data_IF_071748887526
#
_entry.id   IF_071748887526
#
_cell.length_a   1.000
_cell.length_b   1.000
_cell.length_c   1.000
_cell.angle_alpha   90.00
_cell.angle_beta   90.00
_cell.angle_gamma   90.00
#
_symmetry.space_group_name_H-M   'P 1'
#
loop_
_entity.id
_entity.type
_entity.pdbx_description
1 polymer ?
#
# COMPACT_ATOMS: atom_id res chain seq x y z
N UNK A 1 -13.96 9.93 -17.45
CA UNK A 1 -13.95 8.82 -16.85
C UNK A 1 -15.85 8.49 -16.84
N UNK A 2 -16.33 7.36 -17.37
CA UNK A 2 -17.66 7.35 -17.37
C UNK A 2 -18.32 6.90 -15.90
N UNK A 3 -19.59 7.27 -15.61
CA UNK A 3 -19.84 7.30 -14.44
C UNK A 3 -21.06 6.49 -15.16
N UNK A 4 -21.91 5.32 -13.74
CA UNK A 4 -22.86 4.92 -14.17
C UNK A 4 -23.94 5.25 -13.11
N UNK A 5 -25.10 5.65 -12.82
CA UNK A 5 -25.66 5.30 -11.69
C UNK A 5 -26.06 4.14 -11.30
N UNK A 6 -26.14 4.20 -9.74
CA UNK A 6 -26.68 2.58 -9.10
C UNK A 6 -27.62 2.92 -8.07
N UNK A 7 -28.43 2.38 -7.83
CA UNK A 7 -29.31 2.67 -6.69
C UNK A 7 -28.27 2.24 -5.31
N UNK A 8 -28.65 3.24 -4.24
CA UNK A 8 -28.02 3.53 -3.11
C UNK A 8 -28.17 4.01 -2.10
N UNK A 9 -28.94 2.84 -0.89
CA UNK A 9 -29.65 3.93 0.16
C UNK A 9 -29.15 4.45 1.60
N UNK A 10 -27.81 4.39 1.14
CA UNK A 10 -26.42 4.69 2.66
C UNK A 10 -26.82 5.76 3.06
N UNK A 11 -26.83 6.78 1.58
CA UNK A 11 -27.20 8.12 1.52
C UNK A 11 -28.33 9.15 2.65
N UNK A 12 -29.62 7.98 2.28
CA UNK A 12 -31.11 7.98 2.72
C UNK A 12 -30.66 7.83 4.16
N UNK A 13 -29.64 6.69 4.22
CA UNK A 13 -29.56 6.49 6.18
C UNK A 13 -28.81 7.26 6.77
N UNK A 14 -27.60 7.88 5.94
CA UNK A 14 -26.97 8.70 6.85
C UNK A 14 -27.85 10.15 6.74
N UNK A 15 -28.55 10.48 6.03
CA UNK A 15 -29.14 11.74 5.78
C UNK A 15 -29.88 12.29 6.98
N UNK A 16 -29.86 11.45 7.97
CA UNK A 16 -30.62 11.74 8.85
C UNK A 16 -32.01 12.33 8.88
N UNK A 17 -32.56 12.65 7.19
CA UNK A 17 -34.14 13.62 6.76
C UNK A 17 -34.74 12.23 6.51
N UNK A 18 -35.97 12.49 7.28
CA UNK A 18 -37.30 11.52 7.23
C UNK A 18 -37.70 12.14 5.96
N UNK A 19 -37.88 13.72 5.08
CA UNK A 19 -38.73 14.20 4.04
C UNK A 19 -38.11 13.88 2.83
N UNK A 20 -36.56 13.13 2.65
CA UNK A 20 -36.24 13.08 1.34
C UNK A 20 -35.48 11.44 1.23
N UNK A 21 -35.67 10.72 -0.04
CA UNK A 21 -35.00 10.01 -0.31
C UNK A 21 -34.09 9.96 -1.12
N UNK A 22 -32.61 9.32 -1.31
CA UNK A 22 -31.16 9.51 -2.00
C UNK A 22 -31.14 8.37 -2.72
N UNK A 23 -32.06 7.55 -2.88
CA UNK A 23 -31.95 6.47 -3.65
C UNK A 23 -31.03 6.12 -5.27
N UNK A 24 -31.47 7.59 -5.45
CA UNK A 24 -30.17 7.89 -7.09
C UNK A 24 -29.25 8.69 -6.97
N UNK A 25 -28.73 8.73 -5.37
CA UNK A 25 -27.15 9.41 -5.13
C UNK A 25 -25.98 8.91 -5.14
N UNK A 26 -26.33 7.39 -5.71
CA UNK A 26 -25.04 6.70 -5.95
C UNK A 26 -24.51 6.49 -7.23
N UNK A 27 -23.63 6.04 -7.99
CA UNK A 27 -22.63 5.98 -9.16
C UNK A 27 -21.51 5.45 -9.03
N UNK A 28 -21.29 4.40 -9.30
CA UNK A 28 -20.00 3.60 -9.85
C UNK A 28 -19.02 4.09 -11.45
N UNK A 29 -17.99 4.02 -11.07
CA UNK A 29 -17.03 4.17 -12.40
C UNK A 29 -15.55 3.43 -11.94
N UNK A 30 -15.18 3.54 -13.73
CA UNK A 30 -14.01 2.49 -13.64
C UNK A 30 -13.09 3.44 -14.52
N UNK A 31 -12.14 3.14 -13.36
CA UNK A 31 -10.62 4.06 -13.88
C UNK A 31 -9.70 2.52 -14.22
N UNK A 32 -9.57 3.06 -15.60
CA UNK A 32 -8.57 2.30 -16.39
C UNK A 32 -7.01 2.56 -16.03
N UNK A 33 -6.43 1.61 -15.33
CA UNK A 33 -5.08 1.73 -14.62
C UNK A 33 -3.65 1.89 -15.59
N UNK A 34 -3.96 1.77 -16.66
CA UNK A 34 -3.06 2.07 -17.46
C UNK A 34 -2.94 3.42 -18.27
N UNK A 35 -4.12 4.09 -17.93
CA UNK A 35 -4.02 5.61 -18.30
C UNK A 35 -3.30 6.53 -17.20
N UNK A 36 -3.96 6.16 -15.94
CA UNK A 36 -2.97 6.30 -14.89
C UNK A 36 -1.53 6.61 -14.82
N UNK A 37 -1.06 4.66 -15.46
CA UNK A 37 0.39 4.60 -15.14
C UNK A 37 1.11 5.30 -17.14
N UNK A 38 0.77 5.82 -17.87
CA UNK A 38 0.96 6.01 -19.29
C UNK A 38 1.27 7.62 -18.80
N UNK A 39 0.53 8.61 -17.76
CA UNK A 39 0.60 9.63 -17.52
C UNK A 39 1.73 9.82 -16.02
N UNK A 40 1.60 9.04 -15.18
CA UNK A 40 2.27 9.17 -14.10
C UNK A 40 3.48 8.89 -13.54
N UNK A 41 3.84 7.99 -14.45
CA UNK A 41 5.13 7.32 -14.25
C UNK A 41 6.12 7.87 -15.02
N UNK A 42 6.38 9.21 -15.06
CA UNK A 42 7.82 10.27 -14.99
C UNK A 42 9.02 9.88 -14.60
N UNK A 43 9.95 10.40 -14.75
CA UNK A 43 11.28 10.36 -14.56
C UNK A 43 11.39 9.91 -12.74
N UNK A 44 10.49 10.79 -12.16
CA UNK A 44 10.54 10.68 -10.68
C UNK A 44 9.80 9.25 -10.12
N UNK A 45 9.59 8.36 -10.57
CA UNK A 45 8.81 6.60 -10.39
C UNK A 45 8.03 6.85 -9.54
N UNK A 46 7.16 8.07 -8.82
CA UNK A 46 5.96 8.11 -8.29
C UNK A 46 4.93 9.60 -8.43
N UNK A 47 3.69 9.21 -8.67
CA UNK A 47 2.58 9.85 -9.03
C UNK A 47 1.37 9.83 -8.14
N UNK A 48 1.08 11.07 -7.35
CA UNK A 48 -0.38 10.65 -6.56
C UNK A 48 -1.52 11.43 -7.49
N UNK A 49 -2.69 10.37 -7.49
CA UNK A 49 -3.67 10.95 -8.10
C UNK A 49 -5.09 11.47 -6.99
N UNK A 50 -5.37 12.54 -6.79
CA UNK A 50 -6.35 12.79 -6.00
C UNK A 50 -7.97 12.30 -6.53
N UNK A 51 -8.70 11.76 -5.75
CA UNK A 51 -9.93 11.14 -6.47
C UNK A 51 -11.23 12.12 -5.75
N UNK A 52 -11.79 13.10 -6.65
CA UNK A 52 -12.44 14.04 -6.36
C UNK A 52 -13.83 13.77 -7.21
N UNK A 53 -15.28 14.17 -6.63
CA UNK A 53 -16.21 14.07 -6.97
C UNK A 53 -16.74 15.00 -7.50
N UNK A 54 -17.23 15.50 -8.63
CA UNK A 54 -17.93 16.96 -9.57
C UNK A 54 -19.21 16.72 -9.17
N UNK A 55 -20.50 17.49 -8.88
CA UNK A 55 -22.20 17.53 -9.01
C UNK A 55 -21.55 19.15 -9.74
N UNK A 56 -22.88 18.67 -10.65
CA UNK A 56 -22.88 20.35 -11.35
C UNK A 56 -24.73 20.16 -11.17
N UNK A 57 -25.05 21.09 -10.34
CA UNK A 57 -26.05 21.60 -10.38
C UNK A 57 -26.79 23.21 -10.12
N UNK A 58 -27.74 23.73 -10.70
CA UNK A 58 -28.49 25.11 -10.41
C UNK A 58 -26.91 25.88 -11.11
N UNK A 59 -26.52 25.49 -12.26
CA UNK A 59 -25.54 25.94 -13.37
C UNK A 59 -24.29 26.57 -12.12
N UNK A 60 -23.62 25.84 -10.85
CA UNK A 60 -22.64 25.42 -10.41
C UNK A 60 -21.74 24.17 -10.25
N UNK A 61 -20.22 24.23 -10.75
CA UNK A 61 -20.11 22.75 -9.76
C UNK A 61 -19.69 22.76 -9.06
N UNK A 62 -20.29 21.64 -8.11
CA UNK A 62 -19.15 21.29 -6.45
C UNK A 62 -18.57 20.34 -6.81
N UNK A 63 -17.52 20.37 -6.02
CA UNK A 63 -16.13 19.01 -5.74
C UNK A 63 -15.96 19.18 -4.47
N UNK A 64 -15.90 17.59 -4.06
CA UNK A 64 -15.44 17.33 -2.79
C UNK A 64 -14.25 15.95 -3.16
N UNK A 65 -13.13 15.69 -2.45
CA UNK A 65 -12.62 14.60 -2.06
C UNK A 65 -13.33 13.08 -1.21
N UNK A 66 -12.99 12.16 -2.52
CA UNK A 66 -13.73 10.71 -2.38
C UNK A 66 -13.04 10.74 -1.10
N UNK A 67 -14.07 10.22 -0.19
CA UNK A 67 -13.62 9.64 1.45
C UNK A 67 -13.72 8.09 1.18
N UNK A 68 -13.23 7.17 1.86
CA UNK A 68 -13.74 5.44 2.31
C UNK A 68 -14.85 6.21 3.89
N UNK A 69 -16.06 5.89 3.57
CA UNK A 69 -17.00 5.88 4.76
C UNK A 69 -16.60 4.53 5.42
N UNK A 70 -16.61 4.63 7.31
CA UNK A 70 -16.71 3.37 7.37
C UNK A 70 -14.80 2.52 7.73
N UNK A 71 -14.58 1.01 8.13
CA UNK A 71 -13.67 0.49 7.87
C UNK A 71 -13.41 -0.79 6.85
N UNK A 72 -13.95 0.04 5.06
CA UNK A 72 -13.77 -1.18 4.22
C UNK A 72 -12.26 -1.21 4.35
N UNK A 73 -12.00 -2.87 3.83
CA UNK A 73 -10.57 -3.29 3.27
C UNK A 73 -10.00 -2.46 2.16
N UNK A 74 -8.85 -2.05 2.89
CA UNK A 74 -7.98 -1.39 1.89
C UNK A 74 -8.43 -2.02 0.02
N UNK A 75 -8.45 -0.79 -1.15
CA UNK A 75 -8.55 -1.45 -2.05
C UNK A 75 -7.08 -2.22 -2.80
N UNK A 76 -7.30 -3.56 -3.39
CA UNK A 76 -6.57 -4.36 -4.02
C UNK A 76 -5.34 -3.24 -5.07
N UNK A 77 -3.93 -3.47 -4.49
CA UNK A 77 -3.11 -2.94 -5.32
C UNK A 77 -2.86 -3.55 -6.84
N UNK A 78 -2.94 -3.17 -8.22
CA UNK A 78 -2.91 -3.49 -9.58
C UNK A 78 -1.82 -3.11 -10.07
N UNK A 79 -1.17 -4.44 -10.91
CA UNK A 79 -0.32 -3.80 -11.73
C UNK A 79 -0.63 -4.15 -12.75
N UNK A 80 0.13 -2.80 -13.43
CA UNK A 80 -0.20 -2.52 -14.92
C UNK A 80 1.35 -2.99 -15.86
N UNK A 81 2.51 -3.78 -15.13
CA UNK A 81 3.23 -4.29 -15.68
C UNK A 81 3.92 -4.93 -14.81
N UNK A 82 5.16 -5.61 -14.79
CA UNK A 82 6.12 -6.28 -14.04
C UNK A 82 6.52 -5.53 -12.60
N UNK A 83 6.92 -3.80 -12.64
CA UNK A 83 7.16 -3.44 -11.77
C UNK A 83 6.26 -2.06 -11.98
N UNK A 84 5.25 -1.25 -12.23
CA UNK A 84 4.48 -0.58 -11.87
C UNK A 84 3.31 -0.82 -11.52
N UNK A 85 2.91 -0.49 -10.33
CA UNK A 85 1.29 -0.28 -9.67
C UNK A 85 0.53 0.70 -9.61
N UNK A 86 -0.62 0.73 -9.19
CA UNK A 86 -1.51 1.53 -8.34
C UNK A 86 -2.02 0.86 -7.20
N UNK A 87 -1.16 1.65 -6.47
CA UNK A 87 -1.46 1.74 -4.97
C UNK A 87 -2.52 2.37 -4.43
N UNK A 88 -3.90 1.80 -4.26
CA UNK A 88 -5.07 2.72 -3.63
C UNK A 88 -4.45 3.44 -1.94
N UNK A 89 -4.43 4.44 -1.73
CA UNK A 89 -3.86 4.99 -0.41
C UNK A 89 -4.94 5.81 0.58
N UNK A 90 -4.98 6.05 1.63
CA UNK A 90 -5.83 7.21 2.11
C UNK A 90 -4.76 7.91 2.80
N UNK A 91 -5.12 9.38 2.75
CA UNK A 91 -4.84 10.09 3.21
C UNK A 91 -5.29 11.33 3.91
N UNK A 92 -5.30 11.13 5.23
CA UNK A 92 -6.38 12.01 6.19
C UNK A 92 -7.72 12.30 5.86
N UNK A 93 -8.41 10.36 5.44
CA UNK A 93 -9.39 10.07 5.35
C UNK A 93 -9.62 10.19 3.52
N UNK A 94 -9.17 10.41 3.03
CA UNK A 94 -8.77 10.76 1.31
C UNK A 94 -8.52 9.65 0.51
N UNK A 95 -9.88 9.14 -0.04
CA UNK A 95 -8.87 8.24 -1.47
C UNK A 95 -8.21 8.63 -2.55
N UNK A 96 -7.04 8.41 -2.04
CA UNK A 96 -5.97 8.93 -3.36
C UNK A 96 -5.41 7.31 -3.92
N UNK A 97 -5.26 7.65 -5.84
CA UNK A 97 -4.38 6.42 -6.22
C UNK A 97 -3.11 6.94 -6.27
N UNK A 98 -2.03 6.07 -5.88
CA UNK A 98 -0.49 6.49 -6.26
C UNK A 98 0.06 5.18 -7.23
N UNK A 99 0.32 6.00 -8.52
CA UNK A 99 1.26 5.36 -9.57
C UNK A 99 2.60 5.04 -9.38
N UNK A 100 3.17 3.76 -8.74
CA UNK A 100 4.61 3.59 -8.61
C UNK A 100 5.59 2.63 -9.32
N UNK A 101 6.46 2.65 -9.55
CA UNK A 101 7.44 1.98 -9.80
C UNK A 101 8.21 1.28 -8.77
N UNK A 102 8.07 0.01 -8.97
CA UNK A 102 9.09 -1.44 -7.75
C UNK A 102 10.86 -1.27 -8.28
N UNK A 103 11.57 -1.66 -7.26
CA UNK A 103 12.73 -2.08 -7.76
C UNK A 103 13.07 -3.59 -7.80
N UNK A 104 12.00 -3.61 -6.69
CA UNK A 104 12.28 -4.98 -5.94
C UNK A 104 10.91 -5.36 -5.39
N UNK A 105 10.67 -7.21 -5.01
CA UNK A 105 9.70 -7.35 -4.53
C UNK A 105 10.24 -8.20 -3.10
N UNK A 106 9.52 -8.18 -2.22
CA UNK A 106 9.43 -9.35 -1.30
C UNK A 106 8.94 -10.50 -1.43
N UNK A 107 9.47 -11.77 -2.25
CA UNK A 107 8.70 -12.56 -2.66
C UNK A 107 8.51 -14.20 -1.19
N UNK A 108 9.52 -13.84 -0.01
CA UNK A 108 9.07 -14.66 0.53
C UNK A 108 9.42 -14.05 2.08
N UNK A 109 9.55 -15.07 3.11
CA UNK A 109 9.78 -15.73 4.80
C UNK A 109 9.80 -16.87 5.16
N UNK A 110 10.75 -16.83 5.78
CA UNK A 110 10.87 -18.52 6.53
C UNK A 110 11.73 -18.11 7.56
N UNK A 111 11.58 -19.43 8.74
CA UNK A 111 12.62 -19.51 9.57
C UNK A 111 13.84 -20.21 9.62
N UNK A 112 14.70 -18.87 9.81
CA UNK A 112 16.26 -19.75 10.09
C UNK A 112 16.70 -19.90 11.58
N UNK A 113 17.52 -20.26 11.82
CA UNK A 113 17.99 -20.75 13.16
C UNK A 113 18.54 -18.99 14.25
N UNK A 114 17.31 -18.75 14.95
CA UNK A 114 17.31 -17.31 15.65
C UNK A 114 16.94 -16.19 14.92
N UNK A 115 16.35 -16.56 13.51
CA UNK A 115 16.55 -15.08 12.98
C UNK A 115 14.94 -15.72 11.87
N UNK A 116 14.24 -14.64 11.43
CA UNK A 116 13.73 -14.41 10.26
C UNK A 116 14.31 -14.38 9.14
N UNK A 117 14.29 -15.16 7.76
CA UNK A 117 14.87 -14.58 6.69
C UNK A 117 13.55 -14.43 5.98
N UNK A 118 14.08 -12.97 4.81
CA UNK A 118 13.08 -12.07 4.07
C UNK A 118 14.10 -12.34 2.92
N UNK A 119 13.01 -12.56 1.77
CA UNK A 119 13.47 -12.91 0.52
C UNK A 119 12.95 -11.79 -0.17
N UNK A 120 14.26 -11.36 -1.22
CA UNK A 120 13.60 -10.44 -2.48
C UNK A 120 14.13 -10.91 -3.62
N UNK A 121 13.23 -10.66 -4.94
CA UNK A 121 13.46 -10.67 -5.89
C UNK A 121 13.94 -9.17 -6.13
N UNK A 122 14.90 -9.03 -7.20
CA UNK A 122 15.58 -7.20 -7.80
C UNK A 122 14.60 -7.85 -9.18
N UNK A 123 14.01 -6.40 -9.50
CA UNK A 123 13.50 -6.25 -10.49
C UNK A 123 13.85 -4.86 -11.32
N UNK A 124 15.41 -4.65 -11.36
CA UNK A 124 16.00 -3.21 -11.45
C UNK A 124 17.84 -3.19 -11.42
N UNK A 125 17.91 -2.70 -12.28
CA UNK A 125 19.56 -2.34 -12.27
C UNK A 125 20.34 -1.95 -10.79
N UNK A 126 19.72 -1.17 -10.36
CA UNK A 126 20.06 -1.12 -8.99
C UNK A 126 18.98 -1.45 -7.85
N UNK A 127 19.51 -2.37 -7.63
CA UNK A 127 18.89 -3.45 -6.22
C UNK A 127 18.99 -2.81 -5.16
N UNK A 128 18.13 -3.19 -4.23
CA UNK A 128 18.22 -2.47 -2.58
C UNK A 128 19.37 -3.13 -1.96
N UNK A 129 20.08 -2.71 -1.12
CA UNK A 129 21.47 -3.28 -0.61
C UNK A 129 21.02 -3.60 0.70
N UNK A 130 19.68 -3.28 1.34
CA UNK A 130 19.75 -3.22 2.61
C UNK A 130 18.19 -3.18 2.76
N UNK A 131 17.65 -4.19 4.03
CA UNK A 131 16.41 -3.93 4.55
C UNK A 131 16.37 -3.10 5.76
N UNK A 132 15.48 -2.13 5.68
CA UNK A 132 15.40 -1.26 7.27
C UNK A 132 14.15 -1.30 7.70
N UNK A 133 14.05 -1.86 9.18
CA UNK A 133 12.91 -1.87 10.17
C UNK A 133 12.98 -0.56 10.85
N UNK A 134 11.54 -0.01 10.35
CA UNK A 134 11.05 0.94 11.56
C UNK A 134 10.04 0.89 12.47
N UNK A 135 10.16 0.63 14.19
CA UNK A 135 9.51 0.98 14.93
C UNK A 135 8.01 1.85 14.68
N UNK A 136 7.19 1.47 14.91
CA UNK A 136 5.84 2.73 14.43
C UNK A 136 5.67 3.29 15.16
N UNK A 137 6.11 3.11 16.46
CA UNK A 137 5.52 4.10 17.91
C UNK A 137 6.95 5.10 18.25
N UNK A 138 8.21 4.45 18.52
CA UNK A 138 9.51 4.87 18.94
C UNK A 138 10.96 5.70 17.50
N UNK A 139 10.05 5.24 16.22
CA UNK A 139 10.68 5.51 15.12
C UNK A 139 11.93 4.68 15.50
N UNK A 140 12.23 4.26 16.18
CA UNK A 140 13.87 3.23 15.88
C UNK A 140 14.02 2.84 14.70
N UNK A 141 15.23 2.96 13.93
CA UNK A 141 15.48 2.08 12.80
C UNK A 141 16.34 1.48 12.93
N UNK A 142 16.01 -0.25 12.76
CA UNK A 142 17.62 -1.17 11.86
C UNK A 142 17.59 -1.58 11.00
N UNK A 143 19.03 -1.41 10.41
CA UNK A 143 18.98 -2.31 9.07
C UNK A 143 19.95 -3.43 8.77
N UNK A 144 19.35 -3.98 7.93
CA UNK A 144 20.19 -5.49 7.81
C UNK A 144 20.39 -5.74 6.20
N UNK A 145 21.93 -5.94 6.32
CA UNK A 145 22.14 -6.10 4.83
C UNK A 145 21.65 -7.25 3.85
N UNK A 146 21.35 -6.60 2.79
CA UNK A 146 20.86 -7.74 1.86
C UNK A 146 21.81 -8.35 1.09
N UNK A 147 21.83 -9.72 1.25
CA UNK A 147 23.29 -10.68 0.36
C UNK A 147 22.45 -11.67 -0.12
N UNK A 148 22.72 -11.74 -1.25
CA UNK A 148 22.45 -12.96 -2.42
C UNK A 148 23.12 -13.02 -4.01
N UNK A 149 22.48 -12.86 -4.82
CA UNK A 149 22.23 -12.90 -6.43
C UNK A 149 22.26 -11.34 -6.57
N UNK A 150 22.74 -10.67 -7.93
CA UNK A 150 21.75 -9.92 -8.71
C UNK A 150 20.37 -9.77 -9.36
N UNK A 151 20.11 -10.58 -8.97
CA UNK A 151 18.37 -11.22 -9.36
C UNK A 151 17.48 -11.71 -7.77
N UNK A 152 18.02 -12.21 -6.85
CA UNK A 152 17.91 -12.58 -5.96
C UNK A 152 18.46 -12.17 -4.52
N UNK A 153 18.13 -11.22 -3.35
CA UNK A 153 18.79 -11.37 -1.92
C UNK A 153 18.34 -11.47 -1.11
N UNK A 154 18.26 -11.95 0.18
CA UNK A 154 18.27 -11.52 1.41
C UNK A 154 18.48 -11.88 2.30
N UNK A 155 17.26 -10.91 3.40
CA UNK A 155 18.50 -10.60 4.57
C UNK A 155 17.94 -11.65 5.98
N UNK A 156 18.98 -11.55 6.61
CA UNK A 156 18.34 -12.41 8.25
C UNK A 156 18.35 -11.73 8.96
N UNK A 157 16.79 -11.45 10.23
CA UNK A 157 16.69 -10.63 11.05
C UNK A 157 16.39 -11.55 12.14
N UNK A 158 17.78 -11.37 13.25
CA UNK A 158 17.58 -11.71 13.96
C UNK A 158 16.73 -11.84 15.24
N UNK A 159 15.82 -12.70 16.01
CA UNK A 159 14.26 -12.71 16.10
C UNK A 159 14.59 -11.55 17.75
N UNK A 160 15.64 -11.96 18.26
CA UNK A 160 16.39 -10.35 19.25
C UNK A 160 16.22 -8.89 18.50
N UNK A 161 15.95 -8.89 17.68
CA UNK A 161 15.42 -7.01 16.96
C UNK A 161 14.07 -6.81 17.54
N UNK A 162 12.91 -8.02 17.91
CA UNK A 162 11.81 -7.80 17.88
C UNK A 162 11.79 -7.75 19.73
N UNK A 163 11.74 -6.50 20.40
CA UNK A 163 11.91 -6.44 21.58
C UNK A 163 10.55 -5.88 22.64
N UNK A 164 9.75 -5.40 22.29
CA UNK A 164 8.58 -4.73 22.52
C UNK A 164 7.05 -5.59 22.42
N UNK A 165 6.38 -5.84 23.23
CA UNK A 165 5.13 -6.21 23.57
C UNK A 165 4.46 -6.35 22.25
N UNK A 166 4.21 -5.24 21.70
CA UNK A 166 3.06 -5.09 20.97
C UNK A 166 3.81 -4.15 19.59
N UNK A 167 5.58 -4.36 18.80
CA UNK A 167 5.76 -3.40 18.33
C UNK A 167 4.98 -3.70 16.95
N UNK A 168 4.66 -2.44 16.22
CA UNK A 168 4.27 -2.61 14.94
C UNK A 168 5.57 -1.84 13.95
N UNK A 169 6.07 -2.83 13.26
CA UNK A 169 7.56 -2.63 12.68
C UNK A 169 6.93 -2.62 11.01
N UNK A 170 7.94 -1.16 10.11
CA UNK A 170 7.36 -1.06 8.83
C UNK A 170 8.67 -1.58 8.55
N UNK A 171 8.24 -1.73 7.05
CA UNK A 171 9.63 -3.22 6.55
C UNK A 171 9.89 -1.36 5.17
N UNK A 172 10.77 -1.45 5.11
CA UNK A 172 11.23 -0.53 3.83
C UNK A 172 12.52 -1.38 3.44
N UNK A 173 12.81 -1.27 1.86
CA UNK A 173 14.04 -1.22 1.25
C UNK A 173 15.09 -0.17 0.80
N UNK A 174 15.98 -0.01 0.98
CA UNK A 174 17.74 0.60 0.97
C UNK A 174 18.33 0.14 -0.29
N UNK A 175 18.06 1.52 -1.43
CA UNK A 175 18.90 1.20 -2.39
C UNK A 175 20.19 1.54 -2.08
N UNK A 176 21.41 2.80 -3.04
CA UNK A 176 22.32 3.33 -2.48
C UNK A 176 22.10 4.52 -2.15
N UNK A 177 21.59 4.58 -0.36
CA UNK A 177 21.45 5.87 0.36
C UNK A 177 20.25 6.50 0.30
N UNK A 178 19.19 5.46 -0.36
CA UNK A 178 18.08 6.14 -0.74
C UNK A 178 16.68 5.12 -0.32
N UNK A 179 15.61 5.31 0.66
CA UNK A 179 14.43 4.50 0.29
C UNK A 179 14.07 4.24 -1.05
N UNK A 180 13.53 2.92 -1.26
CA UNK A 180 13.01 2.34 -2.20
C UNK A 180 11.72 1.40 -2.17
N UNK A 181 10.99 1.78 -2.71
CA UNK A 181 9.42 0.96 -2.24
C UNK A 181 9.08 0.13 -2.52
N UNK A 182 9.11 -0.59 -1.16
CA UNK A 182 8.60 -1.66 -1.07
C UNK A 182 6.90 -2.89 -1.69
N UNK A 183 7.35 -3.72 -2.49
CA UNK A 183 6.30 -4.50 -3.07
C UNK A 183 6.55 -5.80 -1.83
N UNK A 184 5.35 -6.36 -1.78
CA UNK A 184 5.34 -8.20 -0.88
C UNK A 184 4.37 -8.34 -2.11
N UNK A 185 4.61 -10.09 -2.44
CA UNK A 185 3.47 -10.94 -2.68
C UNK A 185 2.50 -10.61 -2.04
N UNK A 186 1.33 -10.85 -2.50
CA UNK A 186 -0.09 -10.62 -1.36
C UNK A 186 -0.56 -12.27 -1.64
N UNK A 187 0.04 -13.24 -2.32
CA UNK A 187 -0.68 -14.81 -2.32
C UNK A 187 0.43 -15.23 -1.08
N UNK A 188 1.40 -14.82 -0.41
CA UNK A 188 2.07 -15.58 0.73
C UNK A 188 1.25 -15.85 1.96
N UNK A 189 1.72 -17.19 2.29
CA UNK A 189 1.18 -17.12 3.53
C UNK A 189 1.51 -16.07 4.75
N UNK A 190 0.86 -15.94 5.38
CA UNK A 190 1.21 -14.71 6.83
C UNK A 190 2.30 -15.91 7.93
N UNK A 191 3.48 -15.18 7.97
CA UNK A 191 4.40 -15.84 9.12
C UNK A 191 4.08 -15.65 10.42
N UNK A 192 4.29 -17.23 11.40
CA UNK A 192 4.45 -17.20 12.29
C UNK A 192 5.82 -17.16 13.14
N UNK A 193 6.52 -16.48 14.20
CA UNK A 193 8.04 -16.96 14.57
C UNK A 193 8.05 -16.65 16.00
N UNK A 194 8.37 -17.45 17.04
CA UNK A 194 8.07 -17.61 18.09
C UNK A 194 9.23 -16.36 18.55
N UNK A 195 8.78 -16.07 19.81
CA UNK A 195 9.87 -14.84 20.53
C UNK A 195 9.80 -15.44 21.83
N UNK A 196 10.69 -15.30 22.75
CA UNK A 196 10.99 -14.88 24.28
C UNK A 196 9.61 -14.67 24.87
N UNK A 197 9.36 -15.71 25.81
CA UNK A 197 8.48 -15.18 26.65
C UNK A 197 6.64 -15.36 26.40
N UNK A 198 6.57 -16.61 25.25
CA UNK A 198 5.39 -17.01 24.66
C UNK A 198 5.00 -16.09 23.70
N UNK A 199 6.00 -15.32 23.04
CA UNK A 199 5.35 -14.09 22.05
C UNK A 199 5.70 -14.29 20.88
N UNK A 200 5.08 -14.27 19.84
CA UNK A 200 5.25 -14.01 18.43
C UNK A 200 5.24 -12.77 17.51
N UNK A 201 6.10 -12.59 16.52
CA UNK A 201 6.32 -12.25 15.44
C UNK A 201 5.33 -12.18 14.34
N UNK A 202 4.20 -11.52 13.90
CA UNK A 202 3.88 -12.22 13.11
C UNK A 202 3.88 -10.68 11.60
#
# INVERSE_FOLDING_TARGET
>A
LRTRPVPGDEATALSGRSLHRYDRAGFEAVVDPRRLTAKGTGSGGRTTWKLEAVVVGAGRPRRGPMRLVSTPAPPAVTYTDERTRIVPVLSGNKLELRTERIAAVLTGQSAVEGAVRLEVKILGDAGPVALRLTEWRTKETREFALRGSAGSRAADIPLSAFRGEDDIWGVQLIGEGKPLTVAARTDGQDGRYALPGGRELY
#
